data_IF_595003912859
#
_entry.id   IF_595003912859
#
_cell.length_a   1.000
_cell.length_b   1.000
_cell.length_c   1.000
_cell.angle_alpha   90.00
_cell.angle_beta   90.00
_cell.angle_gamma   90.00
#
_symmetry.space_group_name_H-M   'P 1'
#
loop_
_entity.id
_entity.type
_entity.pdbx_description
1 polymer ?
#
# COMPACT_ATOMS: atom_id res chain seq x y z
N UNK A 1 6.48 -19.12 20.62
CA UNK A 1 7.67 -17.93 19.73
C UNK A 1 9.46 -18.43 19.65
N UNK A 2 9.74 -18.95 20.51
CA UNK A 2 11.00 -19.15 20.35
C UNK A 2 11.47 -20.49 19.94
N UNK A 3 10.60 -21.60 20.48
CA UNK A 3 10.49 -22.92 20.27
C UNK A 3 10.85 -23.36 18.40
N UNK A 4 10.13 -22.55 17.79
CA UNK A 4 9.43 -22.21 16.07
C UNK A 4 10.77 -21.92 15.73
N UNK A 5 11.28 -20.81 16.16
CA UNK A 5 12.34 -20.52 15.19
C UNK A 5 13.34 -21.44 15.46
N UNK A 6 13.65 -21.62 16.89
CA UNK A 6 14.92 -22.52 16.92
C UNK A 6 14.94 -24.08 16.30
N UNK A 7 13.82 -24.74 16.01
CA UNK A 7 13.98 -26.20 15.35
C UNK A 7 13.74 -25.51 13.43
N UNK A 8 13.63 -24.68 13.46
CA UNK A 8 13.69 -24.12 12.00
C UNK A 8 15.06 -23.72 11.62
N UNK A 9 15.83 -22.62 13.03
CA UNK A 9 17.09 -22.44 12.43
C UNK A 9 17.36 -21.09 12.00
N UNK A 10 18.49 -20.24 12.55
CA UNK A 10 18.74 -18.58 11.86
C UNK A 10 18.77 -18.66 10.64
N UNK A 11 20.07 -19.71 10.25
CA UNK A 11 20.86 -19.94 8.87
C UNK A 11 19.56 -19.78 7.89
N UNK A 12 18.48 -20.83 7.71
CA UNK A 12 17.71 -21.26 6.95
C UNK A 12 16.50 -20.10 6.86
N UNK A 13 15.98 -19.49 8.01
CA UNK A 13 15.20 -18.01 7.95
C UNK A 13 15.43 -17.25 7.32
N UNK A 14 17.38 -17.07 7.78
CA UNK A 14 17.89 -15.74 6.74
C UNK A 14 17.84 -16.06 5.29
N UNK A 15 18.32 -17.32 5.05
CA UNK A 15 18.70 -17.98 3.61
C UNK A 15 17.09 -17.75 2.56
N UNK A 16 16.17 -17.93 3.31
CA UNK A 16 14.62 -18.23 3.03
C UNK A 16 14.17 -16.67 2.70
N UNK A 17 14.46 -15.65 4.04
CA UNK A 17 14.35 -14.44 3.49
C UNK A 17 15.06 -13.30 2.85
N UNK A 18 16.11 -13.82 2.49
CA UNK A 18 17.42 -13.18 1.64
C UNK A 18 16.65 -13.93 0.17
N UNK A 19 16.26 -15.21 -0.31
CA UNK A 19 15.61 -14.92 -1.69
C UNK A 19 14.79 -14.49 -2.39
N UNK A 20 13.70 -14.31 -1.22
CA UNK A 20 12.35 -13.45 -1.07
C UNK A 20 12.68 -12.04 -1.60
N UNK A 21 13.75 -11.47 -0.34
CA UNK A 21 14.03 -10.12 -0.70
C UNK A 21 14.70 -9.33 -2.15
N UNK A 22 15.69 -10.49 -2.11
CA UNK A 22 16.46 -10.35 -3.59
C UNK A 22 15.48 -10.45 -4.80
N UNK A 23 14.45 -11.58 -4.95
CA UNK A 23 13.45 -11.56 -6.28
C UNK A 23 12.76 -10.52 -6.05
N UNK A 24 12.39 -9.88 -4.68
CA UNK A 24 11.67 -8.80 -4.84
C UNK A 24 12.09 -7.58 -5.09
N UNK A 25 13.19 -7.24 -5.04
CA UNK A 25 14.06 -6.09 -5.34
C UNK A 25 13.75 -5.80 -6.73
N UNK A 26 14.74 -7.55 -7.44
CA UNK A 26 14.99 -7.06 -8.71
C UNK A 26 13.55 -6.62 -9.68
N UNK A 27 12.50 -7.04 -9.26
CA UNK A 27 11.24 -6.72 -10.25
C UNK A 27 10.56 -5.67 -9.74
N UNK A 28 10.64 -5.00 -8.72
CA UNK A 28 10.06 -3.63 -8.07
C UNK A 28 11.19 -2.85 -8.57
N UNK A 29 12.61 -2.82 -8.68
CA UNK A 29 13.23 -1.86 -9.27
C UNK A 29 13.05 -1.54 -10.98
N UNK A 30 12.59 -3.12 -11.48
CA UNK A 30 12.09 -2.65 -13.17
C UNK A 30 10.79 -2.12 -13.12
N UNK A 31 9.98 -1.68 -12.41
CA UNK A 31 9.12 -1.23 -12.61
C UNK A 31 9.18 0.22 -12.21
N UNK A 32 8.65 1.22 -12.96
CA UNK A 32 9.16 2.77 -12.85
C UNK A 32 8.13 3.55 -11.66
N UNK A 33 6.84 3.30 -11.86
CA UNK A 33 6.16 3.64 -10.92
C UNK A 33 6.19 3.24 -9.19
N UNK A 34 7.26 2.49 -9.05
CA UNK A 34 7.59 2.64 -7.68
C UNK A 34 8.93 2.47 -7.24
N UNK A 35 9.15 3.32 -6.04
CA UNK A 35 10.39 3.57 -5.86
C UNK A 35 10.57 3.04 -4.28
N UNK A 36 11.99 1.97 -4.28
CA UNK A 36 12.31 1.74 -3.17
C UNK A 36 13.38 2.55 -2.47
N UNK A 37 12.93 2.83 -0.94
CA UNK A 37 13.46 4.05 -0.27
C UNK A 37 14.83 2.66 0.34
N UNK A 38 15.71 3.83 0.78
CA UNK A 38 16.89 3.17 1.78
C UNK A 38 18.01 2.63 0.43
N UNK A 39 18.51 2.49 1.37
CA UNK A 39 19.88 1.94 0.78
C UNK A 39 20.12 0.52 -0.36
N UNK A 40 19.89 0.73 -1.56
CA UNK A 40 19.40 -0.75 -2.12
C UNK A 40 20.34 -1.63 -2.06
N UNK A 41 21.62 -0.87 -2.10
CA UNK A 41 23.35 -1.78 -1.95
C UNK A 41 23.53 -2.93 -0.61
N UNK A 42 22.72 -2.47 0.23
CA UNK A 42 22.88 -2.82 1.92
C UNK A 42 22.07 -4.46 1.93
N UNK A 43 22.61 -4.71 2.81
CA UNK A 43 22.24 -6.05 3.24
C UNK A 43 20.71 -5.94 3.86
N UNK A 44 19.70 -6.32 4.17
CA UNK A 44 18.34 -6.14 4.70
C UNK A 44 17.63 -6.93 5.02
N UNK A 45 17.05 -7.15 5.87
CA UNK A 45 16.06 -8.13 5.97
C UNK A 45 14.99 -8.25 5.18
N UNK A 46 14.57 -9.36 5.08
CA UNK A 46 12.93 -9.13 3.74
C UNK A 46 12.41 -8.06 4.38
N UNK A 47 12.51 -6.80 4.67
CA UNK A 47 11.33 -6.09 4.96
C UNK A 47 11.51 -4.57 3.65
N UNK A 48 10.83 -4.29 2.99
CA UNK A 48 10.88 -3.16 2.21
C UNK A 48 9.89 -1.66 2.79
N UNK A 49 10.56 -0.93 2.21
CA UNK A 49 9.73 0.15 2.40
C UNK A 49 9.85 0.89 1.13
N UNK A 50 8.33 1.10 0.60
CA UNK A 50 7.71 1.27 -0.99
C UNK A 50 6.95 2.83 -0.96
N UNK A 51 7.39 3.98 -1.65
CA UNK A 51 6.29 4.63 -2.65
C UNK A 51 5.93 4.08 -4.37
N UNK A 52 4.58 4.73 -4.17
CA UNK A 52 3.83 4.48 -5.62
C UNK A 52 3.97 5.83 -6.22
N UNK A 53 4.69 5.81 -7.40
CA UNK A 53 4.45 7.34 -8.34
C UNK A 53 3.55 7.54 -9.25
N UNK A 54 3.10 8.90 -9.84
CA UNK A 54 2.15 8.56 -10.76
C UNK A 54 2.49 9.80 -11.19
N UNK A 55 3.49 9.93 -12.16
CA UNK A 55 4.14 10.73 -12.92
C UNK A 55 5.16 11.87 -12.03
N UNK A 56 4.43 13.21 -11.67
CA UNK A 56 5.43 14.42 -10.67
C UNK A 56 4.87 14.08 -9.31
N UNK A 57 3.65 13.03 -9.15
CA UNK A 57 3.38 12.99 -7.66
C UNK A 57 2.98 11.51 -7.38
N UNK A 58 2.86 11.52 -5.90
CA UNK A 58 3.04 10.13 -5.82
C UNK A 58 1.43 9.41 -5.58
N UNK A 59 1.18 8.50 -5.10
CA UNK A 59 -0.23 8.07 -4.87
C UNK A 59 0.18 8.22 -3.38
N UNK A 60 -0.93 8.69 -2.60
CA UNK A 60 -0.70 8.50 -0.65
C UNK A 60 -0.76 7.30 -0.30
N UNK A 61 0.63 6.59 0.66
CA UNK A 61 0.42 5.50 1.12
C UNK A 61 -0.91 5.22 1.79
N UNK A 62 -1.51 6.26 2.41
CA UNK A 62 -2.83 5.62 3.10
C UNK A 62 -3.55 5.04 2.40
N UNK A 63 -3.58 5.76 0.75
CA UNK A 63 -5.22 5.39 0.08
C UNK A 63 -4.10 3.81 -0.65
N UNK A 64 -3.06 3.62 -0.56
CA UNK A 64 -2.22 2.35 -1.26
C UNK A 64 -2.23 1.86 -0.23
N UNK A 65 -2.11 1.73 0.81
CA UNK A 65 -2.91 0.84 1.98
C UNK A 65 -4.28 0.46 2.20
N UNK A 66 -5.04 0.81 2.01
CA UNK A 66 -6.44 0.91 2.30
C UNK A 66 -6.78 0.01 0.74
N UNK A 67 -6.06 0.31 -0.26
CA UNK A 67 -6.18 -0.33 -1.78
C UNK A 67 -6.20 -1.64 -1.53
N UNK A 68 -4.80 -2.13 -0.96
CA UNK A 68 -4.46 -3.57 -1.02
C UNK A 68 -4.98 -4.22 -0.08
N UNK A 69 -5.75 -3.42 1.16
CA UNK A 69 -6.57 -4.32 1.94
C UNK A 69 -7.50 -4.77 0.95
N UNK A 70 -8.39 -3.68 0.47
CA UNK A 70 -9.75 -4.05 -0.22
C UNK A 70 -9.69 -4.61 -1.04
N UNK A 71 -8.89 -4.59 -2.06
CA UNK A 71 -8.78 -5.33 -3.27
C UNK A 71 -8.20 -6.94 -3.60
N UNK A 72 -7.03 -6.90 -2.65
CA UNK A 72 -6.43 -7.51 -2.09
C UNK A 72 -6.58 -8.68 -1.40
N UNK A 73 -6.81 -8.14 -0.11
CA UNK A 73 -7.16 -8.71 1.71
C UNK A 73 -5.64 -8.43 2.03
N UNK A 74 -4.34 -7.75 1.49
CA UNK A 74 -3.28 -7.30 2.14
C UNK A 74 -2.97 -6.24 2.86
N UNK A 75 -2.60 -7.05 4.15
CA UNK A 75 -2.91 -5.54 5.54
C UNK A 75 -1.22 -5.40 5.60
N UNK A 76 -0.96 -3.91 4.82
CA UNK A 76 0.02 -3.15 5.47
C UNK A 76 0.09 -2.52 6.28
N UNK A 77 1.18 -1.59 6.38
CA UNK A 77 1.66 -0.89 7.08
C UNK A 77 2.11 0.88 6.52
N UNK A 78 1.64 1.92 6.45
CA UNK A 78 1.81 2.62 6.00
C UNK A 78 2.33 4.14 6.97
N UNK A 79 2.80 5.09 6.25
CA UNK A 79 3.47 6.27 7.39
C UNK A 79 4.60 6.46 8.02
N UNK A 80 4.83 7.44 8.69
CA UNK A 80 6.37 7.82 9.01
C UNK A 80 6.97 7.15 10.38
N UNK A 81 7.64 6.29 9.79
CA UNK A 81 8.30 5.14 11.22
C UNK A 81 9.04 6.12 11.95
N UNK A 82 8.34 6.54 12.93
CA UNK A 82 8.71 7.11 14.53
C UNK A 82 10.58 7.72 14.17
N UNK A 83 11.17 8.73 13.05
CA UNK A 83 12.16 8.53 13.00
C UNK A 83 12.00 10.08 11.50
N UNK A 84 11.23 10.83 12.54
CA UNK A 84 10.75 11.93 11.69
C UNK A 84 12.20 12.68 11.09
N UNK A 85 13.07 12.98 11.45
CA UNK A 85 14.40 13.32 10.71
C UNK A 85 14.88 12.96 9.79
N UNK A 86 15.12 11.45 10.09
CA UNK A 86 15.56 10.63 8.80
C UNK A 86 14.58 10.46 7.63
N UNK A 87 13.59 10.56 8.06
CA UNK A 87 12.58 10.43 7.22
C UNK A 87 12.60 11.97 5.85
N UNK A 88 12.94 13.13 7.01
CA UNK A 88 13.45 14.37 6.08
C UNK A 88 14.65 14.09 4.92
N UNK A 89 15.32 13.39 5.10
CA UNK A 89 16.33 13.19 4.45
C UNK A 89 16.00 11.58 3.37
N UNK A 90 15.13 11.15 3.84
CA UNK A 90 15.01 9.57 2.95
C UNK A 90 13.99 9.99 2.05
N UNK A 91 13.23 10.90 1.90
CA UNK A 91 12.52 12.09 0.99
C UNK A 91 13.09 12.99 0.34
N UNK A 92 14.12 13.34 0.88
CA UNK A 92 14.59 14.22 -0.08
C UNK A 92 13.94 16.19 0.65
N UNK A 93 13.38 15.89 1.95
CA UNK A 93 12.52 17.01 2.01
C UNK A 93 13.77 18.42 2.55
N UNK A 94 13.41 19.44 2.16
CA UNK A 94 14.02 20.27 3.42
C UNK A 94 13.77 20.83 4.21
N UNK A 95 14.31 21.55 4.72
CA UNK A 95 13.96 21.79 6.52
C UNK A 95 12.92 22.66 6.85
N UNK A 96 12.60 23.62 5.59
CA UNK A 96 11.50 24.74 5.70
C UNK A 96 10.21 24.08 5.21
N UNK A 97 10.20 23.04 4.03
CA UNK A 97 9.16 22.45 3.43
C UNK A 97 8.65 21.58 4.44
N UNK A 98 9.90 20.40 5.38
CA UNK A 98 9.18 19.93 6.50
C UNK A 98 8.77 20.46 7.65
N UNK A 99 9.26 21.77 8.08
CA UNK A 99 8.68 22.38 9.06
C UNK A 99 7.19 23.20 8.81
N UNK A 100 6.73 23.44 7.44
CA UNK A 100 5.65 23.37 7.05
C UNK A 100 4.75 22.71 7.02
N UNK A 101 4.61 21.07 6.37
CA UNK A 101 4.20 20.19 6.39
C UNK A 101 3.46 20.02 8.44
N UNK A 102 4.94 20.09 9.12
CA UNK A 102 4.55 19.48 10.82
C UNK A 102 3.29 20.62 11.03
N UNK A 103 3.75 21.94 10.71
CA UNK A 103 2.71 23.03 10.95
C UNK A 103 1.61 22.92 10.55
N UNK A 104 1.17 22.20 9.19
CA UNK A 104 0.03 22.21 8.33
C UNK A 104 -1.15 20.57 9.76
N UNK A 105 0.06 19.52 9.39
CA UNK A 105 -0.35 18.56 10.41
C UNK A 105 -1.05 18.85 11.65
N UNK A 106 -0.32 19.70 12.70
CA UNK A 106 -0.35 20.23 13.90
C UNK A 106 -1.90 21.06 13.88
N UNK A 107 -2.20 21.83 12.97
CA UNK A 107 -3.64 22.27 12.53
C UNK A 107 -4.38 21.82 12.12
N UNK A 108 -4.53 20.27 12.10
CA UNK A 108 -5.26 18.92 11.94
C UNK A 108 -5.28 18.32 10.40
N UNK A 109 -4.56 18.85 9.36
CA UNK A 109 -4.60 18.26 7.71
C UNK A 109 -3.96 17.13 7.60
N UNK A 110 -3.93 16.13 8.41
CA UNK A 110 -2.87 14.70 8.71
C UNK A 110 -2.95 14.60 7.18
N UNK A 111 -3.76 14.48 6.13
CA UNK A 111 -3.30 13.60 5.26
C UNK A 111 -2.27 14.32 4.48
N UNK A 112 -1.38 15.61 4.99
CA UNK A 112 -0.29 16.11 4.51
C UNK A 112 1.03 15.05 5.23
N UNK A 113 0.72 15.08 6.13
CA UNK A 113 1.90 13.29 6.95
C UNK A 113 2.70 12.88 5.86
N UNK A 114 3.96 12.66 5.84
CA UNK A 114 4.45 12.22 4.93
C UNK A 114 4.52 10.53 4.84
N UNK A 115 4.77 9.91 4.24
CA UNK A 115 5.20 7.90 4.85
C UNK A 115 4.91 7.40 3.72
N UNK A 116 5.39 6.29 4.05
CA UNK A 116 5.83 5.02 2.95
C UNK A 116 4.97 4.04 3.42
N UNK A 117 4.83 2.61 2.29
CA UNK A 117 4.26 1.55 2.57
C UNK A 117 5.36 0.62 3.01
N UNK A 118 5.16 0.05 4.07
CA UNK A 118 6.76 -1.40 4.31
C UNK A 118 5.41 -2.23 4.43
N UNK A 119 6.15 -3.04 3.59
CA UNK A 119 6.35 -4.53 2.87
C UNK A 119 7.09 -5.51 3.59
N UNK A 120 6.62 -6.43 4.49
CA UNK A 120 7.42 -7.76 4.66
C UNK A 120 7.33 -9.33 4.51
N UNK A 121 8.10 -9.80 3.70
CA UNK A 121 7.83 -11.44 3.53
C UNK A 121 8.72 -12.06 4.81
N UNK A 122 7.68 -12.88 4.90
CA UNK A 122 8.28 -13.93 6.41
C UNK A 122 8.57 -15.07 5.37
N UNK A 123 9.32 -15.96 6.53
CA UNK A 123 10.41 -17.03 5.93
C UNK A 123 9.21 -18.40 5.60
N UNK A 124 8.23 -18.18 6.43
CA UNK A 124 6.78 -19.44 6.60
C UNK A 124 6.10 -19.08 5.30
N UNK A 125 5.97 -17.83 4.32
CA UNK A 125 5.36 -18.00 2.91
C UNK A 125 5.36 -18.81 2.26
N UNK A 126 4.24 -18.94 1.17
CA UNK A 126 4.65 -20.36 0.51
C UNK A 126 4.91 -19.44 -0.84
N UNK A 127 5.50 -20.26 -1.99
CA UNK A 127 5.22 -19.55 -3.32
C UNK A 127 4.63 -19.08 -4.09
N UNK A 128 3.24 -19.33 -4.23
CA UNK A 128 2.22 -18.85 -4.75
C UNK A 128 1.91 -17.20 -3.86
N UNK A 129 1.59 -17.25 -2.56
CA UNK A 129 1.69 -16.04 -2.10
C UNK A 129 2.69 -15.14 -1.76
N UNK A 130 4.06 -15.21 -1.86
CA UNK A 130 5.39 -14.70 -2.17
C UNK A 130 4.73 -13.87 -4.22
N UNK A 131 4.24 -14.16 -4.58
CA UNK A 131 4.35 -14.04 -6.32
C UNK A 131 3.08 -13.16 -6.00
N UNK A 132 1.71 -13.51 -5.41
CA UNK A 132 0.34 -12.92 -5.00
C UNK A 132 1.06 -11.28 -4.30
N UNK A 133 1.79 -11.50 -3.82
CA UNK A 133 2.07 -10.58 -2.85
C UNK A 133 3.21 -9.08 -3.90
N UNK A 134 3.67 -9.87 -4.62
CA UNK A 134 4.65 -8.92 -5.28
C UNK A 134 3.41 -8.39 -6.78
N UNK A 135 2.66 -9.32 -7.18
CA UNK A 135 2.20 -8.98 -7.91
C UNK A 135 1.18 -7.85 -8.15
N UNK A 136 0.20 -8.24 -6.51
CA UNK A 136 -0.77 -6.99 -6.01
C UNK A 136 0.08 -5.44 -6.31
N UNK A 137 1.59 -5.80 -5.61
CA UNK A 137 2.09 -4.33 -5.51
C UNK A 137 2.27 -3.62 -6.78
N UNK A 138 2.79 -4.80 -7.62
CA UNK A 138 3.27 -4.01 -9.56
C UNK A 138 1.93 -3.29 -9.92
N UNK A 139 0.57 -4.33 -9.70
CA UNK A 139 -0.75 -3.46 -10.15
C UNK A 139 -1.39 -2.85 -10.07
N UNK A 140 -1.14 -2.31 -8.17
CA UNK A 140 -1.04 -1.27 -7.72
C UNK A 140 -0.54 -0.23 -8.03
N UNK A 141 0.72 -0.57 -8.49
CA UNK A 141 1.72 0.80 -9.27
C UNK A 141 1.41 1.14 -10.39
N UNK A 142 0.51 0.15 -11.00
CA UNK A 142 0.66 0.42 -12.24
C UNK A 142 -0.58 1.04 -12.87
N UNK A 143 -1.96 0.77 -12.25
CA UNK A 143 -3.20 0.60 -12.16
C UNK A 143 -3.95 1.40 -10.99
N UNK A 144 -3.12 1.46 -9.75
CA UNK A 144 -4.21 1.97 -8.69
C UNK A 144 -4.50 3.01 -8.35
N UNK A 145 -4.36 3.98 -9.39
CA UNK A 145 -4.20 5.53 -9.42
C UNK A 145 -6.09 5.51 -9.60
N UNK A 146 -6.29 4.32 -10.91
CA UNK A 146 -7.70 4.52 -11.57
C UNK A 146 -8.73 3.96 -9.97
N UNK A 147 -8.38 3.85 -9.19
CA UNK A 147 -9.33 4.01 -8.46
C UNK A 147 -9.57 4.91 -7.07
N UNK A 148 -8.59 6.34 -7.57
CA UNK A 148 -8.21 6.74 -6.42
C UNK A 148 -9.83 7.87 -6.26
N UNK A 149 -10.44 8.25 -7.37
CA UNK A 149 -11.56 8.81 -7.15
C UNK A 149 -12.51 8.01 -6.62
N UNK A 150 -12.88 7.46 -6.52
CA UNK A 150 -13.69 6.41 -5.83
C UNK A 150 -13.48 5.91 -4.39
N UNK A 151 -12.32 6.76 -3.64
CA UNK A 151 -11.73 6.46 -2.04
C UNK A 151 -12.39 7.98 -1.64
N UNK A 152 -13.09 8.06 -0.58
CA UNK A 152 -12.86 9.17 0.36
C UNK A 152 -12.07 9.45 1.23
N UNK A 153 -11.35 10.19 1.83
CA UNK A 153 -10.41 10.65 2.46
C UNK A 153 -11.53 11.16 3.84
N UNK A 154 -11.38 10.42 4.97
CA UNK A 154 -12.28 10.30 6.58
C UNK A 154 -11.26 10.81 7.34
N UNK A 155 -11.26 12.29 7.71
CA UNK A 155 -10.03 13.48 8.40
C UNK A 155 -10.49 12.95 10.03
N UNK A 156 -11.18 12.09 10.36
CA UNK A 156 -11.75 12.19 11.58
C UNK A 156 -10.75 10.91 12.23
N UNK A 157 -10.40 10.14 11.07
CA UNK A 157 -10.06 8.65 11.31
C UNK A 157 -8.95 8.50 10.74
N UNK A 158 -8.29 9.74 9.99
CA UNK A 158 -7.10 9.71 8.81
C UNK A 158 -6.86 8.57 8.26
N UNK A 159 -7.67 8.34 7.32
CA UNK A 159 -7.87 6.81 6.28
C UNK A 159 -8.86 7.40 5.25
N UNK A 160 -8.21 6.22 4.15
CA UNK A 160 -9.22 6.22 3.29
C UNK A 160 -10.13 5.37 2.82
N UNK A 161 -11.57 5.59 2.74
CA UNK A 161 -12.95 4.15 2.33
C UNK A 161 -13.17 4.38 1.22
N UNK A 162 -13.53 3.13 0.24
CA UNK A 162 -13.82 2.98 -0.76
C UNK A 162 -14.99 3.46 -0.53
N UNK A 163 -15.68 4.61 -1.24
CA UNK A 163 -17.16 4.73 -1.78
C UNK A 163 -17.50 5.58 -0.14
N UNK A 164 -16.53 6.01 1.20
CA UNK A 164 -16.91 6.80 2.30
C UNK A 164 -17.24 5.72 3.08
N UNK A 165 -17.12 4.13 2.66
CA UNK A 165 -18.01 2.88 3.56
C UNK A 165 -16.89 2.55 4.96
N UNK A 166 -17.15 3.00 6.12
CA UNK A 166 -16.60 1.63 7.00
C UNK A 166 -16.57 0.32 6.84
N UNK A 167 -15.77 0.04 6.47
CA UNK A 167 -15.85 -1.88 6.54
C UNK A 167 -16.50 -2.54 8.16
N UNK A 168 -17.12 -3.13 8.12
CA UNK A 168 -17.70 -3.69 9.47
C UNK A 168 -16.67 -4.42 10.33
N UNK A 169 -16.21 -4.20 11.18
CA UNK A 169 -15.52 -4.89 12.30
C UNK A 169 -15.62 -6.47 11.39
N UNK A 170 -14.44 -7.12 11.51
CA UNK A 170 -14.53 -8.69 11.31
C UNK A 170 -14.69 -9.20 12.83
N UNK A 171 -15.95 -10.36 12.96
CA UNK A 171 -16.23 -10.79 13.82
C UNK A 171 -15.82 -11.19 14.85
N UNK A 172 -15.83 -11.46 16.35
CA UNK A 172 -14.61 -11.41 17.26
C UNK A 172 -13.83 -12.46 17.13
N UNK A 173 -12.82 -12.62 16.57
CA UNK A 173 -11.68 -12.97 16.73
C UNK A 173 -11.80 -14.57 17.91
N UNK A 174 -11.50 -15.74 17.32
CA UNK A 174 -11.07 -16.33 19.06
C UNK A 174 -10.46 -16.09 19.86
N UNK A 175 -10.88 -16.10 20.75
CA UNK A 175 -9.77 -15.56 22.29
C UNK A 175 -8.88 -16.30 22.66
N UNK A 176 -8.62 -17.18 22.03
CA UNK A 176 -7.42 -18.37 21.95
C UNK A 176 -6.62 -18.92 21.10
N UNK A 177 -5.52 -19.08 20.66
CA UNK A 177 -4.89 -20.13 19.86
C UNK A 177 -5.13 -21.65 19.76
N UNK A 178 -6.06 -22.13 20.68
CA UNK A 178 -6.57 -23.51 21.04
C UNK A 178 -8.03 -22.92 20.28
N UNK A 179 -8.75 -21.91 20.46
CA UNK A 179 -9.94 -21.97 19.75
C UNK A 179 -10.19 -22.04 18.45
N UNK A 180 -8.55 -21.17 18.00
CA UNK A 180 -8.40 -21.13 16.41
C UNK A 180 -8.25 -22.20 15.75
N UNK A 181 -7.17 -23.12 16.66
CA UNK A 181 -6.62 -24.74 16.12
C UNK A 181 -7.71 -25.24 16.06
N UNK A 182 -8.59 -25.56 17.12
CA UNK A 182 -9.74 -26.32 17.44
C UNK A 182 -11.25 -25.71 15.61
N UNK A 183 -10.95 -24.75 15.77
CA UNK A 183 -11.76 -24.66 14.55
C UNK A 183 -10.94 -24.05 12.86
N UNK A 184 -10.04 -24.46 13.30
CA UNK A 184 -9.21 -24.59 11.96
C UNK A 184 -8.76 -25.92 11.38
N UNK A 185 -9.49 -27.14 12.28
CA UNK A 185 -9.38 -28.05 12.03
C UNK A 185 -10.57 -29.07 11.43
N UNK A 186 -11.65 -28.41 11.40
CA UNK A 186 -13.12 -28.52 10.86
C UNK A 186 -13.88 -27.73 9.92
N UNK A 187 -12.90 -26.64 9.76
CA UNK A 187 -13.26 -26.11 8.36
C UNK A 187 -12.46 -26.48 6.98
N UNK A 188 -13.18 -26.79 6.12
CA UNK A 188 -12.72 -26.57 4.80
C UNK A 188 -12.32 -25.45 4.18
N UNK A 189 -10.68 -25.28 4.31
CA UNK A 189 -9.80 -23.88 3.96
C UNK A 189 -10.28 -24.01 2.84
N UNK A 190 -10.45 -23.04 2.22
CA UNK A 190 -11.34 -22.41 0.58
C UNK A 190 -9.81 -22.16 -0.32
N UNK A 191 -9.71 -23.34 -0.88
CA UNK A 191 -8.19 -23.68 -1.81
C UNK A 191 -8.88 -21.67 -2.35
N UNK A 192 -7.46 -21.02 -2.46
CA UNK A 192 -7.97 -20.05 -3.58
C UNK A 192 -6.87 -19.86 -4.06
N UNK A 193 -6.90 -20.04 -5.66
CA UNK A 193 -5.98 -19.64 -6.57
C UNK A 193 -6.46 -18.48 -6.76
N UNK A 194 -4.74 -17.90 -5.96
CA UNK A 194 -4.10 -16.62 -6.02
C UNK A 194 -3.73 -15.81 -7.54
N UNK A 195 -3.49 -16.75 -8.34
CA UNK A 195 -2.77 -16.45 -9.61
C UNK A 195 -4.73 -15.68 -10.36
N UNK A 196 -5.69 -16.61 -10.52
CA UNK A 196 -6.78 -16.06 -11.19
C UNK A 196 -7.39 -14.92 -9.84
N UNK A 197 -7.44 -14.70 -8.68
CA UNK A 197 -7.63 -13.49 -7.76
C UNK A 197 -6.56 -12.25 -8.77
N UNK A 198 -5.21 -12.46 -8.75
CA UNK A 198 -4.73 -11.54 -9.49
C UNK A 198 -5.28 -11.14 -10.37
N UNK A 199 -5.39 -11.91 -11.39
CA UNK A 199 -6.41 -11.84 -12.80
C UNK A 199 -7.45 -10.77 -12.81
N UNK A 200 -8.81 -11.20 -11.34
CA UNK A 200 -9.78 -10.59 -11.51
C UNK A 200 -9.47 -9.08 -10.34
N UNK A 201 -8.32 -8.98 -9.44
CA UNK A 201 -8.08 -7.54 -9.06
C UNK A 201 -7.56 -6.76 -10.60
N UNK A 202 -6.58 -7.39 -11.28
CA UNK A 202 -6.16 -6.41 -12.82
C UNK A 202 -7.37 -5.95 -13.39
N UNK A 203 -8.34 -7.07 -13.82
CA UNK A 203 -9.12 -6.56 -14.74
C UNK A 203 -10.30 -5.65 -13.54
N UNK A 204 -10.45 -5.31 -12.36
CA UNK A 204 -11.11 -4.44 -11.69
C UNK A 204 -10.19 -3.28 -11.57
N UNK A 205 -8.81 -3.20 -11.69
CA UNK A 205 -8.35 -1.76 -11.77
C UNK A 205 -8.30 -1.13 -13.06
N UNK A 206 -8.18 -1.84 -14.54
CA UNK A 206 -8.34 -1.62 -15.47
C UNK A 206 -9.97 -1.30 -15.83
N UNK A 207 -10.85 -1.62 -14.80
CA UNK A 207 -12.30 -1.48 -15.67
C UNK A 207 -12.79 -0.14 -16.27
N UNK A 208 -13.12 0.10 -17.04
CA UNK A 208 -12.87 2.09 -17.83
C UNK A 208 -14.22 2.21 -17.37
N UNK A 209 -15.53 1.29 -17.41
CA UNK A 209 -16.82 1.81 -16.74
C UNK A 209 -17.54 1.50 -15.41
N UNK A 210 -16.92 2.12 -14.49
CA UNK A 210 -17.02 2.12 -12.70
C UNK A 210 -17.59 3.11 -12.40
N UNK A 211 -19.29 2.52 -12.19
CA UNK A 211 -19.91 2.83 -11.18
C UNK A 211 -19.55 3.21 -9.93
N UNK A 212 -20.31 4.52 -9.12
CA UNK A 212 -19.76 5.00 -7.99
C UNK A 212 -19.99 6.22 -7.57
N UNK A 213 -19.85 6.75 -6.91
CA UNK A 213 -19.54 8.34 -6.34
C UNK A 213 -17.67 8.57 -6.76
N UNK A 214 -17.77 9.58 -7.20
CA UNK A 214 -16.60 10.13 -7.26
C UNK A 214 -16.16 11.12 -5.90
N UNK A 215 -14.96 11.27 -5.61
CA UNK A 215 -14.58 12.09 -4.20
C UNK A 215 -13.98 13.15 -4.69
N UNK A 216 -14.37 14.43 -3.73
CA UNK A 216 -13.33 15.70 -3.75
C UNK A 216 -12.62 15.71 -2.55
N UNK A 217 -11.40 16.14 -2.41
CA UNK A 217 -10.50 16.81 -1.75
C UNK A 217 -10.33 18.30 -1.75
N UNK A 218 -10.52 18.83 -0.75
CA UNK A 218 -9.95 20.39 -1.16
C UNK A 218 -9.21 20.58 0.03
N UNK A 219 -8.07 21.47 -0.52
CA UNK A 219 -6.81 21.62 0.20
C UNK A 219 -7.08 23.53 0.46
N UNK A 220 -6.33 23.64 1.26
CA UNK A 220 -6.35 25.29 1.38
C UNK A 220 -4.91 25.40 0.19
N UNK A 221 -5.06 27.16 0.11
CA UNK A 221 -3.87 26.99 -0.95
C UNK A 221 -2.67 26.87 -0.25
N UNK A 222 -2.43 27.12 1.14
CA UNK A 222 -1.58 26.45 2.01
C UNK A 222 -1.30 25.22 1.98
N UNK A 223 -2.07 24.90 1.94
CA UNK A 223 -1.81 23.31 2.15
C UNK A 223 -1.55 22.51 0.79
N UNK A 224 -2.12 22.90 -0.39
CA UNK A 224 -2.04 22.87 -1.78
C UNK A 224 -0.61 23.01 -2.48
N UNK A 225 -0.06 24.10 -1.62
CA UNK A 225 1.52 24.34 -1.87
C UNK A 225 2.76 23.00 -1.48
N UNK A 226 1.78 22.82 -0.27
CA UNK A 226 3.02 21.33 0.92
C UNK A 226 2.48 20.00 0.00
N UNK A 227 1.39 19.54 -1.13
CA UNK A 227 1.24 18.46 -1.32
C UNK A 227 1.39 17.64 -2.37
N UNK A 228 2.10 16.58 -2.00
CA UNK A 228 3.04 15.42 -2.58
C UNK A 228 2.42 14.74 -3.32
N UNK A 229 0.95 14.41 -3.44
CA UNK A 229 0.26 12.85 -3.63
C UNK A 229 -1.08 13.97 -4.73
N UNK A 230 -1.44 12.70 -5.30
CA UNK A 230 -2.49 12.79 -6.41
C UNK A 230 -3.83 13.36 -5.61
N UNK A 231 -4.84 13.90 -5.98
CA UNK A 231 -6.29 14.30 -5.43
C UNK A 231 -7.12 13.28 -6.53
N UNK A 232 -8.25 13.10 -5.79
CA UNK A 232 -8.91 12.27 -6.64
C UNK A 232 -9.66 12.87 -7.66
N UNK A 233 -9.98 14.39 -7.46
CA UNK A 233 -10.06 14.70 -8.84
C UNK A 233 -9.57 14.67 -10.03
N UNK A 234 -8.75 14.73 -9.51
CA UNK A 234 -7.14 14.98 -10.57
C UNK A 234 -7.01 13.64 -11.81
N UNK A 235 -7.03 12.32 -10.49
CA UNK A 235 -7.22 11.02 -10.85
C UNK A 235 -8.26 10.98 -12.03
N UNK A 236 -9.57 11.85 -11.47
CA UNK A 236 -10.82 12.17 -11.91
C UNK A 236 -10.56 12.45 -13.68
N UNK A 237 -9.93 13.18 -13.87
CA UNK A 237 -9.74 14.46 -14.94
C UNK A 237 -8.82 13.54 -16.39
N UNK A 238 -8.01 13.03 -15.63
CA UNK A 238 -7.00 11.80 -16.12
C UNK A 238 -7.79 10.50 -16.87
N UNK A 239 -8.76 10.03 -16.38
CA UNK A 239 -9.80 9.02 -17.00
C UNK A 239 -10.79 9.49 -17.77
N UNK A 240 -11.13 10.39 -17.73
CA UNK A 240 -12.38 11.12 -18.88
C UNK A 240 -10.88 11.38 -20.18
N UNK A 241 -10.13 11.70 -19.88
CA UNK A 241 -9.02 12.29 -21.29
C UNK A 241 -8.62 10.57 -21.32
N UNK A 242 -8.62 9.86 -20.91
CA UNK A 242 -8.55 8.74 -21.57
C UNK A 242 -9.20 8.03 -22.41
N UNK A 243 -10.92 8.47 -22.09
CA UNK A 243 -11.80 7.73 -22.21
C UNK A 243 -12.91 8.46 -23.78
N UNK A 244 -12.07 9.89 -23.56
CA UNK A 244 -12.76 10.81 -24.67
C UNK A 244 -12.21 10.25 -25.69
N UNK A 245 -13.24 10.06 -27.05
CA UNK A 245 -12.95 10.03 -28.39
C UNK A 245 -11.85 10.82 -28.47
N UNK A 246 -10.88 10.35 -29.47
CA UNK A 246 -9.48 11.23 -29.62
C UNK A 246 -10.61 11.99 -30.99
N UNK A 247 -10.60 13.24 -31.10
CA UNK A 247 -11.07 14.06 -32.54
C UNK A 247 -10.04 13.40 -33.44
N UNK A 248 -10.40 12.96 -34.59
CA UNK A 248 -9.88 12.95 -35.78
C UNK A 248 -10.11 13.90 -36.40
#
# INVERSE_FOLDING_TARGET
MFKLKQEVGAREIEQREKDFIERAMLRFEACPELEVLGNTEADRLAIISLRFKHGNKDLHYGFVASLLNDLFGIQVRGGCSCAGPYAHSLLGMSRDYSKAIEAAVEQGTMILRPGWLRLNFNYFIAEPEFEYLLRAVELVAQHGWRLLPYYHFDPAASVWRFQGQAKPALGSLPQTLADYMDSSNTADHPTFDLATLAKQAESELCKADRKGTRSRLELGAENEDLRWFLLPQEASAMLELMTAPKLV
#
